data_IF_742014078333
#
_entry.id   IF_742014078333
#
_cell.length_a   1.000
_cell.length_b   1.000
_cell.length_c   1.000
_cell.angle_alpha   90.00
_cell.angle_beta   90.00
_cell.angle_gamma   90.00
#
_symmetry.space_group_name_H-M   'P 1'
#
loop_
_entity.id
_entity.type
_entity.pdbx_description
1 polymer ?
#
# COMPACT_ATOMS: atom_id res chain seq x y z
N UNK A 1 -0.17 8.95 -40.58
CA UNK A 1 -0.73 9.41 -39.09
C UNK A 1 -1.03 8.32 -38.25
N UNK A 2 -0.45 8.18 -37.35
CA UNK A 2 -0.40 7.52 -36.57
C UNK A 2 -1.97 7.59 -35.85
N UNK A 3 -2.91 7.05 -35.88
CA UNK A 3 -3.78 8.03 -34.66
C UNK A 3 -3.30 6.42 -33.81
N UNK A 4 -2.61 7.23 -33.28
CA UNK A 4 -2.71 6.36 -31.97
C UNK A 4 -3.89 6.36 -31.36
N UNK A 5 -4.30 5.72 -31.24
CA UNK A 5 -5.55 5.20 -30.29
C UNK A 5 -4.83 5.26 -29.06
N UNK A 6 -5.06 6.72 -28.59
CA UNK A 6 -4.86 6.64 -27.34
C UNK A 6 -6.06 6.15 -26.08
N UNK A 7 -5.14 5.13 -26.01
CA UNK A 7 -6.49 4.20 -25.02
C UNK A 7 -6.74 4.75 -24.07
N UNK A 8 -7.41 5.12 -23.58
CA UNK A 8 -8.20 5.56 -22.30
C UNK A 8 -7.65 4.51 -21.37
N UNK A 9 -6.57 4.93 -20.42
CA UNK A 9 -5.71 3.91 -19.40
C UNK A 9 -5.44 4.45 -18.31
N UNK A 10 -6.39 3.46 -17.39
CA UNK A 10 -5.49 3.81 -15.67
C UNK A 10 -4.30 3.37 -15.86
N UNK A 11 -3.57 3.68 -14.48
CA UNK A 11 -2.23 3.75 -14.97
C UNK A 11 -2.19 3.91 -13.19
N UNK A 12 -1.38 2.91 -12.10
CA UNK A 12 -1.22 3.01 -11.13
C UNK A 12 0.32 3.35 -11.11
N UNK A 13 0.70 4.28 -10.42
CA UNK A 13 2.24 4.24 -9.95
C UNK A 13 2.20 4.65 -8.45
N UNK A 14 3.32 4.08 -8.36
CA UNK A 14 3.27 4.22 -6.87
C UNK A 14 4.56 4.75 -6.14
N UNK A 15 4.84 5.86 -5.41
CA UNK A 15 5.94 6.50 -5.10
C UNK A 15 6.85 5.43 -4.18
N UNK A 16 6.66 4.61 -3.47
CA UNK A 16 7.54 3.42 -3.00
C UNK A 16 6.90 2.53 -2.72
N UNK A 17 7.14 1.52 -3.26
CA UNK A 17 6.71 -0.41 -2.73
C UNK A 17 6.80 -0.85 -1.57
N UNK A 18 8.11 -0.24 -0.88
CA UNK A 18 8.40 -0.97 0.37
C UNK A 18 8.88 0.10 1.27
N UNK A 19 8.37 -0.12 2.51
CA UNK A 19 8.78 0.54 3.61
C UNK A 19 9.08 -0.31 5.21
N UNK A 20 10.54 0.57 5.11
CA UNK A 20 10.92 -0.26 6.73
C UNK A 20 10.80 0.78 8.07
N UNK A 21 10.28 0.11 8.51
CA UNK A 21 9.69 1.07 9.46
C UNK A 21 11.04 0.97 10.90
N UNK A 22 11.96 0.13 10.75
CA UNK A 22 13.19 0.10 11.52
C UNK A 22 12.98 -0.69 12.62
N UNK A 23 13.79 -0.32 13.82
CA UNK A 23 13.14 -0.93 14.69
C UNK A 23 12.02 -0.32 15.30
N UNK A 24 10.95 -0.95 15.72
CA UNK A 24 9.63 -0.78 16.57
C UNK A 24 9.79 -1.43 17.81
N UNK A 25 8.86 -0.52 18.86
CA UNK A 25 9.11 -1.40 20.16
C UNK A 25 7.05 -1.71 20.68
N UNK A 26 7.35 -2.91 20.69
CA UNK A 26 5.91 -3.66 21.38
C UNK A 26 5.07 -3.02 22.06
N UNK A 27 5.65 -2.28 22.87
CA UNK A 27 4.99 -1.62 24.52
C UNK A 27 4.42 -0.04 23.89
N UNK A 28 5.66 0.65 22.44
CA UNK A 28 4.41 1.83 21.71
C UNK A 28 3.29 1.26 20.97
N UNK A 29 2.70 0.25 20.94
CA UNK A 29 1.41 -0.29 20.05
C UNK A 29 1.40 0.01 18.44
N UNK A 30 0.92 0.27 17.54
CA UNK A 30 0.22 -0.02 16.59
C UNK A 30 1.03 1.22 15.74
N UNK A 31 1.85 0.83 14.81
CA UNK A 31 2.57 1.62 13.68
C UNK A 31 2.05 1.89 12.43
N UNK A 32 2.15 2.97 11.63
CA UNK A 32 1.51 3.18 10.56
C UNK A 32 2.55 3.61 9.50
N UNK A 33 2.00 3.53 7.94
CA UNK A 33 2.56 4.35 7.09
C UNK A 33 1.75 4.32 5.97
N UNK A 34 1.92 5.54 5.10
CA UNK A 34 0.97 5.55 4.22
C UNK A 34 1.77 5.72 3.17
N UNK A 35 1.03 4.53 2.37
CA UNK A 35 1.64 4.52 0.47
C UNK A 35 1.27 5.58 -0.46
N UNK A 36 1.42 6.11 -1.28
CA UNK A 36 0.70 6.76 -2.55
C UNK A 36 1.07 6.32 -3.49
N UNK A 37 -0.22 6.55 -4.19
CA UNK A 37 -0.29 5.81 -5.26
C UNK A 37 -1.19 6.76 -6.07
N UNK A 38 0.03 7.01 -7.71
CA UNK A 38 -0.91 8.21 -8.21
C UNK A 38 -1.26 7.19 -9.57
N UNK A 39 -2.50 8.45 -10.19
CA UNK A 39 -3.10 7.77 -11.39
C UNK A 39 -2.32 8.13 -12.47
N UNK A 40 -1.51 7.69 -13.03
CA UNK A 40 -0.82 8.31 -14.21
C UNK A 40 -1.45 8.19 -15.56
N UNK A 41 -2.65 7.43 -15.75
CA UNK A 41 -3.40 7.32 -17.09
C UNK A 41 -3.94 9.01 -17.17
N UNK A 42 -4.86 8.20 -17.94
CA UNK A 42 -5.84 9.21 -18.42
C UNK A 42 -7.36 9.08 -18.54
N UNK A 43 -7.87 7.81 -17.35
CA UNK A 43 -9.01 7.18 -17.05
C UNK A 43 -9.00 7.22 -15.40
N UNK A 44 -10.17 7.29 -15.23
CA UNK A 44 -9.84 7.09 -13.78
C UNK A 44 -9.73 5.69 -13.05
N UNK A 45 -8.91 6.00 -12.48
CA UNK A 45 -8.29 4.59 -11.73
C UNK A 45 -9.48 4.16 -10.17
N UNK A 46 -9.39 2.98 -9.78
CA UNK A 46 -10.26 2.40 -8.47
C UNK A 46 -9.58 1.66 -8.27
N UNK A 47 -9.26 1.21 -6.90
CA UNK A 47 -8.48 0.45 -5.88
C UNK A 47 -9.82 -0.47 -5.83
N UNK A 48 -9.55 -1.58 -6.06
CA UNK A 48 -10.89 -2.49 -5.87
C UNK A 48 -10.63 -3.50 -4.62
N UNK A 49 -9.09 -3.29 -4.19
CA UNK A 49 -9.02 -4.57 -3.08
C UNK A 49 -7.75 -4.29 -2.60
N UNK A 50 -7.40 -4.31 -1.22
CA UNK A 50 -6.06 -4.66 -0.71
C UNK A 50 -6.40 -5.69 0.22
N UNK A 51 -5.24 -6.33 0.06
CA UNK A 51 -5.52 -7.47 0.91
C UNK A 51 -4.07 -7.77 1.57
N UNK A 52 -4.23 -8.00 2.66
CA UNK A 52 -3.05 -8.52 3.91
C UNK A 52 -3.20 -9.87 4.36
N UNK A 53 -1.59 -10.15 4.35
CA UNK A 53 -1.48 -11.80 4.95
C UNK A 53 -1.82 -11.74 6.16
N UNK A 54 -1.80 -11.29 7.12
CA UNK A 54 -1.56 -11.15 8.10
C UNK A 54 -3.03 -10.04 8.68
N UNK A 55 -3.85 -11.09 10.55
CA UNK A 55 -4.68 -10.23 10.35
C UNK A 55 -3.98 -8.85 11.77
N UNK A 56 -2.78 -8.64 11.60
CA UNK A 56 -2.12 -7.84 12.27
C UNK A 56 -1.98 -6.79 11.62
N UNK A 57 -2.11 -6.26 10.34
CA UNK A 57 -1.71 -5.31 9.11
C UNK A 57 -3.38 -5.11 8.51
N UNK A 58 -3.45 -3.47 9.05
CA UNK A 58 -5.38 -2.89 8.43
C UNK A 58 -4.88 -2.11 7.80
N UNK A 59 -4.93 -2.44 6.08
CA UNK A 59 -5.42 -1.41 4.93
C UNK A 59 -6.65 0.05 5.21
N UNK A 60 -6.28 0.96 4.94
CA UNK A 60 -7.73 1.84 4.41
C UNK A 60 -7.14 2.80 3.45
N UNK A 61 -7.96 2.78 2.55
CA UNK A 61 -7.37 3.18 1.22
C UNK A 61 -9.20 3.50 0.61
N UNK A 62 -9.24 4.67 -0.27
CA UNK A 62 -10.19 5.14 -0.91
C UNK A 62 -10.79 4.67 -1.47
N UNK A 63 -12.31 4.75 -1.84
CA UNK A 63 -12.79 3.68 -3.19
C UNK A 63 -13.22 4.33 -3.66
N UNK A 64 -13.49 5.61 -3.94
CA UNK A 64 -13.95 6.39 -4.82
C UNK A 64 -12.71 6.65 -6.38
N UNK A 65 -13.15 6.48 -7.43
CA UNK A 65 -12.27 6.74 -8.31
C UNK A 65 -11.13 8.12 -8.63
N UNK A 66 -9.76 7.32 -9.07
CA UNK A 66 -8.66 8.57 -8.48
C UNK A 66 -8.70 8.90 -9.57
N UNK A 67 -8.74 10.35 -10.05
CA UNK A 67 -8.84 11.31 -11.39
C UNK A 67 -7.38 11.01 -11.96
N UNK A 68 -7.30 11.19 -13.04
CA UNK A 68 -5.67 11.51 -13.94
C UNK A 68 -5.12 12.38 -13.09
N UNK A 69 -3.64 11.96 -12.87
CA UNK A 69 -3.40 13.03 -12.22
C UNK A 69 -3.37 13.28 -10.59
N UNK A 70 -3.97 12.36 -10.21
CA UNK A 70 -4.60 12.79 -8.52
C UNK A 70 -3.65 11.56 -7.79
N UNK A 71 -3.53 11.90 -6.89
CA UNK A 71 -3.06 10.96 -5.69
C UNK A 71 -3.99 10.47 -5.01
N UNK A 72 -3.94 9.03 -4.26
CA UNK A 72 -4.94 8.53 -3.44
C UNK A 72 -3.80 7.77 -2.13
N UNK A 73 -4.18 7.60 -1.43
CA UNK A 73 -3.14 7.55 -0.02
C UNK A 73 -3.68 6.05 0.81
N UNK A 74 -2.85 5.17 0.43
CA UNK A 74 -2.96 4.02 1.23
C UNK A 74 -2.22 3.65 2.27
N UNK A 75 -2.97 4.02 3.79
CA UNK A 75 -2.83 3.64 4.68
C UNK A 75 -2.61 2.47 5.84
N UNK A 76 -1.44 1.60 5.73
CA UNK A 76 -1.23 0.37 6.73
C UNK A 76 -0.91 0.44 7.75
N UNK A 77 -1.96 -0.02 8.78
CA UNK A 77 -1.49 0.05 10.33
C UNK A 77 -1.31 -1.32 10.90
N UNK A 78 -0.14 -1.55 11.63
CA UNK A 78 0.31 -2.70 11.80
C UNK A 78 1.38 -2.88 13.57
N UNK A 79 -0.36 -3.95 13.84
CA UNK A 79 0.23 -4.03 15.28
C UNK A 79 1.23 -4.86 15.66
N UNK A 80 2.15 -4.51 16.40
CA UNK A 80 3.46 -5.77 16.73
C UNK A 80 2.65 -6.47 18.03
N UNK A 81 1.52 -5.84 18.68
CA UNK A 81 1.53 -6.87 19.57
C UNK A 81 1.74 -8.43 20.12
N UNK A 82 2.20 -9.01 21.01
CA UNK A 82 2.55 -10.49 20.97
C UNK A 82 3.56 -10.81 19.85
N UNK A 83 4.37 -9.95 19.35
CA UNK A 83 5.43 -10.35 18.46
C UNK A 83 6.60 -10.07 18.66
N UNK A 84 7.60 -10.43 18.00
CA UNK A 84 9.64 -10.01 18.24
C UNK A 84 10.14 -10.29 17.02
N UNK A 85 11.41 -9.50 17.20
CA UNK A 85 11.96 -9.98 15.79
C UNK A 85 11.63 -9.24 14.47
N UNK A 86 12.16 -10.11 13.70
CA UNK A 86 11.96 -9.38 12.39
C UNK A 86 10.59 -9.67 11.74
N UNK A 87 10.36 -8.73 10.91
CA UNK A 87 9.19 -9.55 9.91
C UNK A 87 9.02 -8.51 8.41
N UNK A 88 8.32 -9.36 7.92
CA UNK A 88 7.90 -8.56 6.69
C UNK A 88 6.95 -8.75 6.06
N UNK A 89 5.96 -8.04 5.63
CA UNK A 89 4.70 -8.36 5.48
C UNK A 89 3.97 -7.63 3.90
N UNK A 90 4.14 -8.78 3.22
CA UNK A 90 3.31 -8.13 1.93
C UNK A 90 1.79 -7.70 2.03
N UNK A 91 1.72 -6.53 1.07
CA UNK A 91 -0.12 -6.08 0.99
C UNK A 91 -0.29 -5.88 -0.43
N UNK A 92 -1.06 -6.86 -1.43
CA UNK A 92 -1.28 -6.70 -2.42
C UNK A 92 -2.77 -5.87 -2.52
N UNK A 93 -2.70 -4.64 -3.25
CA UNK A 93 -3.38 -4.36 -4.03
C UNK A 93 -3.68 -4.50 -5.33
N UNK A 94 -5.22 -4.69 -5.62
CA UNK A 94 -5.71 -4.68 -7.02
C UNK A 94 -6.24 -3.71 -7.24
N UNK A 95 -5.82 -2.57 -8.66
CA UNK A 95 -6.75 -1.76 -9.19
C UNK A 95 -7.22 -1.90 -10.75
N UNK A 96 -8.30 -0.67 -10.90
CA UNK A 96 -8.50 -1.09 -12.00
C UNK A 96 -7.54 -0.82 -13.39
N UNK A 97 -6.63 -0.14 -12.73
CA UNK A 97 -5.28 0.10 -14.15
C UNK A 97 -4.75 -1.02 -14.62
N UNK A 98 -3.76 -0.45 -15.78
CA UNK A 98 -3.16 -1.33 -16.49
C UNK A 98 -2.16 -2.97 -16.02
N UNK A 99 -1.74 -2.30 -14.55
CA UNK A 99 -1.18 -3.30 -14.04
C UNK A 99 -1.73 -4.68 -13.23
N UNK A 100 -3.17 -3.91 -12.68
CA UNK A 100 -3.97 -4.67 -12.51
C UNK A 100 -3.32 -4.90 -10.57
N UNK A 101 -2.28 -5.82 -10.47
CA UNK A 101 -2.06 -5.58 -9.12
C UNK A 101 -0.48 -5.64 -8.53
N UNK A 102 -0.02 -5.17 -7.55
CA UNK A 102 0.52 -5.05 -7.41
C UNK A 102 1.14 -5.36 -5.61
N UNK A 103 2.64 -5.64 -5.59
CA UNK A 103 2.40 -5.57 -3.67
C UNK A 103 3.51 -4.73 -2.90
N UNK A 104 2.94 -4.49 -2.22
CA UNK A 104 3.47 -3.32 -1.42
C UNK A 104 4.24 -4.37 -0.11
N UNK A 105 4.77 -3.40 0.48
CA UNK A 105 6.13 -4.07 1.49
C UNK A 105 5.60 -3.67 3.27
N UNK A 106 5.61 -3.87 4.16
CA UNK A 106 6.05 -3.10 5.07
C UNK A 106 7.32 -4.46 5.95
N UNK A 107 8.47 -3.82 6.25
CA UNK A 107 9.35 -4.76 7.17
C UNK A 107 9.90 -3.79 8.47
N UNK A 108 10.14 -4.44 8.86
CA UNK A 108 10.91 -3.70 10.24
C UNK A 108 11.87 -4.53 11.22
N UNK A 109 12.18 -4.49 12.39
CA UNK A 109 12.68 -5.36 14.02
C UNK A 109 11.54 -4.93 14.81
N UNK A 110 10.89 -5.98 15.69
CA UNK A 110 10.17 -5.40 16.64
C UNK A 110 11.20 -6.21 17.66
N UNK A 111 11.27 -5.18 18.77
CA UNK A 111 11.75 -4.73 20.23
C UNK A 111 10.53 -5.66 20.94
N UNK A 112 10.50 -6.75 21.72
CA UNK A 112 9.41 -7.37 22.56
C UNK A 112 9.22 -6.53 23.79
N UNK A 113 8.15 -6.19 24.72
CA UNK A 113 8.38 -5.75 25.16
C UNK A 113 9.01 -6.67 26.86
N UNK A 114 9.50 -5.93 27.57
CA UNK A 114 9.98 -6.25 28.65
C UNK A 114 9.03 -6.53 29.29
N UNK A 115 9.08 -7.90 30.28
CA UNK A 115 8.26 -8.59 31.52
C UNK A 115 8.92 -7.43 32.86
#
# INVERSE_FOLDING_TARGET
MACFAAYAQAHATYKEKVHDFGYIKEAKGQVSHTFELTNTGNKPLVILQVITSCGCTRPSFPTKPIKPGKTAKIKITFSPAGRSGAFMKPIKVTTSGNEGKTTLTIRGTIIPKKK
#
